data_IF_538400146348
#
_entry.id   IF_538400146348
#
_cell.length_a   1.000
_cell.length_b   1.000
_cell.length_c   1.000
_cell.angle_alpha   90.00
_cell.angle_beta   90.00
_cell.angle_gamma   90.00
#
_symmetry.space_group_name_H-M   'P 1'
#
loop_
_entity.id
_entity.type
_entity.pdbx_description
1 polymer ?
#
# COMPACT_ATOMS: atom_id res chain seq x y z
N UNK A 1 -46.51 -11.12 -61.25
CA UNK A 1 -45.45 -11.25 -60.36
C UNK A 1 -44.13 -10.21 -60.32
N UNK A 2 -44.55 -9.43 -61.20
CA UNK A 2 -43.43 -8.14 -61.19
C UNK A 2 -42.64 -7.07 -60.29
N UNK A 3 -44.38 -7.12 -59.61
CA UNK A 3 -44.49 -5.41 -59.15
C UNK A 3 -43.78 -5.82 -57.39
N UNK A 4 -44.02 -6.89 -56.97
CA UNK A 4 -43.42 -7.37 -55.73
C UNK A 4 -42.03 -7.44 -55.51
N UNK A 5 -41.13 -7.53 -56.51
CA UNK A 5 -40.21 -7.17 -56.33
C UNK A 5 -39.17 -5.86 -56.31
N UNK A 6 -40.03 -5.03 -56.77
CA UNK A 6 -39.99 -3.77 -56.66
C UNK A 6 -40.49 -3.06 -55.37
N UNK A 7 -41.68 -3.95 -54.51
CA UNK A 7 -41.87 -3.18 -53.28
C UNK A 7 -41.09 -3.55 -52.36
N UNK A 8 -40.29 -4.89 -52.05
CA UNK A 8 -39.85 -5.62 -51.34
C UNK A 8 -38.26 -5.00 -51.77
N UNK A 9 -38.06 -4.54 -52.89
CA UNK A 9 -36.43 -3.55 -53.22
C UNK A 9 -36.85 -2.30 -52.18
N UNK A 10 -37.95 -1.70 -52.37
CA UNK A 10 -38.10 -0.25 -52.13
C UNK A 10 -37.84 -0.33 -50.16
N UNK A 11 -39.13 -1.32 -49.71
CA UNK A 11 -38.45 -1.62 -48.79
C UNK A 11 -37.47 -1.60 -47.76
N UNK A 12 -36.75 -2.90 -48.45
CA UNK A 12 -35.13 -3.06 -48.35
C UNK A 12 -33.97 -1.85 -48.06
N UNK A 13 -34.30 -1.34 -49.40
CA UNK A 13 -33.89 0.42 -49.47
C UNK A 13 -33.96 1.30 -48.56
N UNK A 14 -34.88 1.32 -47.93
CA UNK A 14 -36.19 2.50 -46.97
C UNK A 14 -35.55 2.04 -45.33
N UNK A 15 -35.33 0.34 -45.25
CA UNK A 15 -34.59 -0.20 -43.68
C UNK A 15 -33.02 0.19 -43.83
N UNK A 16 -32.50 0.22 -45.13
CA UNK A 16 -30.84 0.64 -44.47
C UNK A 16 -30.74 2.08 -44.92
N UNK A 17 -31.77 3.38 -45.19
CA UNK A 17 -31.54 4.53 -44.88
C UNK A 17 -31.87 4.37 -43.34
N UNK A 18 -32.60 4.36 -42.82
CA UNK A 18 -33.06 3.99 -41.74
C UNK A 18 -31.80 3.53 -40.25
N UNK A 19 -31.12 1.92 -41.08
CA UNK A 19 -30.00 1.90 -40.28
C UNK A 19 -28.74 2.82 -40.25
N UNK A 20 -29.02 3.29 -41.50
CA UNK A 20 -27.73 4.76 -41.38
C UNK A 20 -28.17 6.01 -41.17
N UNK A 21 -29.18 6.45 -40.64
CA UNK A 21 -29.69 7.39 -39.73
C UNK A 21 -29.64 6.72 -38.30
N UNK A 22 -30.00 5.81 -38.04
CA UNK A 22 -29.48 5.46 -36.61
C UNK A 22 -28.21 5.11 -36.13
N UNK A 23 -27.63 5.14 -37.19
CA UNK A 23 -26.29 4.67 -36.70
C UNK A 23 -25.40 6.06 -36.75
N UNK A 24 -26.05 6.91 -37.69
CA UNK A 24 -25.25 8.50 -37.07
C UNK A 24 -26.07 9.56 -36.44
N UNK A 25 -27.59 9.17 -35.65
CA UNK A 25 -27.94 9.61 -34.38
C UNK A 25 -28.17 9.13 -33.30
N UNK A 26 -27.50 7.67 -33.17
CA UNK A 26 -27.49 6.95 -32.07
C UNK A 26 -26.47 7.71 -31.31
N UNK A 27 -26.90 8.56 -30.04
CA UNK A 27 -26.12 9.17 -28.90
C UNK A 27 -24.67 7.99 -28.65
N UNK A 28 -23.85 8.76 -29.28
CA UNK A 28 -22.44 8.07 -28.41
C UNK A 28 -22.59 8.25 -27.09
N UNK A 29 -23.59 7.29 -26.50
CA UNK A 29 -22.45 7.48 -24.83
C UNK A 29 -21.35 7.12 -24.95
N UNK A 30 -20.67 8.82 -24.73
CA UNK A 30 -19.41 9.26 -24.44
C UNK A 30 -19.10 8.78 -22.86
N UNK A 31 -18.45 7.19 -23.19
CA UNK A 31 -17.11 6.86 -22.06
C UNK A 31 -16.46 8.33 -22.19
N UNK A 32 -15.87 8.87 -21.02
CA UNK A 32 -15.44 10.35 -21.61
C UNK A 32 -14.00 9.72 -21.32
N UNK A 33 -13.68 9.57 -23.04
CA UNK A 33 -11.96 9.56 -23.71
C UNK A 33 -12.14 11.02 -23.56
N UNK A 34 -11.60 11.64 -22.47
CA UNK A 34 -10.90 13.13 -22.87
C UNK A 34 -10.05 13.31 -23.79
N UNK A 35 -10.50 13.08 -25.16
CA UNK A 35 -9.58 13.25 -26.18
C UNK A 35 -8.94 14.47 -25.95
N UNK A 36 -7.35 14.30 -26.12
CA UNK A 36 -6.56 15.56 -25.98
C UNK A 36 -6.39 16.71 -26.76
N UNK A 37 -6.87 17.24 -26.43
CA UNK A 37 -7.15 18.62 -26.88
C UNK A 37 -5.63 18.95 -28.01
N UNK A 38 -6.04 19.60 -28.89
CA UNK A 38 -4.83 19.89 -30.12
C UNK A 38 -4.08 20.75 -29.15
N UNK A 39 -3.91 21.57 -27.72
CA UNK A 39 -3.55 22.33 -27.32
C UNK A 39 -2.20 21.65 -26.88
N UNK A 40 -2.53 20.17 -26.01
CA UNK A 40 -1.81 19.28 -25.92
C UNK A 40 -1.09 18.87 -26.93
N UNK A 41 -1.44 18.23 -27.63
CA UNK A 41 -0.93 17.60 -28.84
C UNK A 41 0.77 18.60 -29.26
N UNK A 42 0.41 19.93 -29.33
CA UNK A 42 1.38 20.71 -29.79
C UNK A 42 2.59 21.01 -28.73
N UNK A 43 2.65 20.30 -27.52
CA UNK A 43 3.65 20.37 -26.83
C UNK A 43 4.50 18.73 -27.09
N UNK A 44 4.01 17.83 -27.88
CA UNK A 44 4.58 16.81 -28.25
C UNK A 44 4.66 16.30 -27.46
N UNK A 45 3.95 16.27 -25.75
CA UNK A 45 4.13 15.29 -24.33
C UNK A 45 2.94 14.29 -24.71
N UNK A 46 3.74 13.22 -24.14
CA UNK A 46 2.24 12.17 -24.07
C UNK A 46 1.69 12.25 -22.77
N UNK A 47 0.57 11.61 -22.57
CA UNK A 47 0.21 11.93 -21.55
C UNK A 47 -0.05 10.91 -20.38
N UNK A 48 1.10 10.64 -20.07
CA UNK A 48 1.78 9.71 -18.80
C UNK A 48 2.77 10.98 -18.14
N UNK A 49 2.82 10.30 -17.21
CA UNK A 49 3.65 10.86 -15.70
C UNK A 49 4.69 9.82 -15.08
N UNK A 50 5.49 10.25 -14.30
CA UNK A 50 6.10 9.46 -13.08
C UNK A 50 6.07 10.15 -12.07
N UNK A 51 5.78 9.60 -10.84
CA UNK A 51 6.30 9.67 -9.15
C UNK A 51 7.40 9.37 -8.93
N UNK A 52 8.36 9.72 -8.18
CA UNK A 52 9.57 9.64 -7.51
C UNK A 52 8.77 8.73 -5.84
N UNK A 53 8.52 7.37 -6.05
CA UNK A 53 7.80 7.21 -4.54
C UNK A 53 8.91 6.99 -3.40
N UNK A 54 10.58 6.96 -3.72
CA UNK A 54 11.56 6.79 -2.29
C UNK A 54 11.50 8.76 -1.86
N UNK A 55 11.11 9.35 -2.70
CA UNK A 55 11.25 10.72 -2.70
C UNK A 55 9.54 11.42 -2.27
N UNK A 56 8.70 10.78 -2.43
CA UNK A 56 6.98 10.79 -1.73
C UNK A 56 6.91 10.31 -0.08
N UNK A 57 7.99 8.70 -0.38
CA UNK A 57 7.53 8.02 0.98
C UNK A 57 8.39 9.31 2.31
N UNK A 58 9.34 9.58 1.82
CA UNK A 58 10.70 11.08 2.81
C UNK A 58 9.74 11.88 3.10
N UNK A 59 8.63 12.78 2.13
CA UNK A 59 8.13 14.40 2.42
C UNK A 59 6.63 13.68 2.43
N UNK A 60 5.78 13.24 2.30
CA UNK A 60 4.62 12.77 2.71
C UNK A 60 4.29 12.38 3.96
N UNK A 61 3.41 13.54 4.22
CA UNK A 61 3.32 13.39 5.90
C UNK A 61 2.45 12.29 6.38
N UNK A 62 1.60 11.78 6.09
CA UNK A 62 1.08 10.58 6.21
C UNK A 62 2.20 9.25 6.33
N UNK A 63 2.53 8.67 5.00
CA UNK A 63 3.85 7.98 5.28
C UNK A 63 4.91 8.03 6.66
N UNK A 64 5.11 9.53 7.17
CA UNK A 64 6.11 9.94 7.77
C UNK A 64 5.31 9.21 9.60
N UNK A 65 3.88 9.34 9.28
CA UNK A 65 3.10 8.71 10.73
C UNK A 65 3.01 7.58 10.64
N UNK A 66 2.56 7.16 9.97
CA UNK A 66 2.54 5.22 9.66
C UNK A 66 4.01 4.78 10.00
N UNK A 67 5.13 5.55 9.25
CA UNK A 67 6.65 5.19 9.80
C UNK A 67 6.64 5.19 11.50
N UNK A 68 6.38 6.09 12.04
CA UNK A 68 6.17 6.65 13.57
C UNK A 68 5.38 5.19 14.05
N UNK A 69 4.46 5.08 13.63
CA UNK A 69 3.84 3.76 14.02
C UNK A 69 4.48 2.49 14.14
N UNK A 70 5.50 2.21 13.33
CA UNK A 70 6.34 1.36 13.49
C UNK A 70 7.30 1.53 14.02
N UNK A 71 7.99 2.10 14.01
CA UNK A 71 9.24 2.51 15.18
C UNK A 71 8.25 2.14 16.35
N UNK A 72 7.63 2.66 17.02
CA UNK A 72 7.13 2.94 18.31
C UNK A 72 6.31 1.23 18.81
N UNK A 73 5.92 0.66 17.63
CA UNK A 73 5.34 -0.81 17.88
C UNK A 73 6.99 -1.78 18.05
N UNK A 74 7.91 -1.43 17.29
CA UNK A 74 9.04 -2.05 17.36
C UNK A 74 10.01 -1.95 18.49
N UNK A 75 9.78 -0.61 19.23
CA UNK A 75 10.41 0.28 20.29
C UNK A 75 9.87 -0.94 21.79
N UNK A 76 8.81 -0.77 21.63
CA UNK A 76 7.56 -1.24 22.57
C UNK A 76 7.44 -2.24 22.81
N UNK A 77 7.77 -3.52 21.57
CA UNK A 77 8.21 -5.08 21.18
C UNK A 77 9.76 -5.33 22.11
N UNK A 78 10.67 -4.33 21.40
CA UNK A 78 11.88 -4.89 22.14
C UNK A 78 11.93 -4.28 23.53
N UNK A 79 11.42 -3.53 24.60
CA UNK A 79 11.26 -3.47 25.50
C UNK A 79 10.64 -4.41 26.27
N UNK A 80 9.76 -5.08 25.71
CA UNK A 80 8.76 -6.33 26.41
C UNK A 80 9.56 -7.30 26.62
N UNK A 81 10.36 -8.02 25.20
CA UNK A 81 11.27 -9.01 25.50
C UNK A 81 12.66 -8.69 26.29
N UNK A 82 12.82 -7.20 26.46
CA UNK A 82 13.93 -7.06 26.98
C UNK A 82 13.28 -7.23 28.38
N UNK A 83 12.48 -6.71 29.63
CA UNK A 83 12.25 -6.87 30.55
C UNK A 83 11.72 -8.60 30.87
N UNK A 84 11.35 -9.01 30.11
CA UNK A 84 11.27 -10.65 30.44
C UNK A 84 12.54 -11.56 30.74
N UNK A 85 13.12 -10.86 29.49
CA UNK A 85 14.42 -11.34 29.79
C UNK A 85 15.40 -10.67 30.72
N UNK A 86 15.43 -9.94 31.16
CA UNK A 86 15.94 -9.19 32.56
C UNK A 86 14.83 -10.56 33.99
N UNK A 87 13.87 -10.55 33.72
CA UNK A 87 12.99 -11.48 34.44
C UNK A 87 13.65 -12.54 34.74
N UNK A 88 13.55 -13.38 33.85
CA UNK A 88 14.24 -14.76 33.43
C UNK A 88 15.61 -14.65 34.14
N UNK A 89 16.80 -14.06 33.62
CA UNK A 89 18.01 -13.72 34.08
C UNK A 89 18.08 -13.79 35.87
N UNK A 90 17.36 -12.95 36.89
CA UNK A 90 17.17 -12.54 37.78
C UNK A 90 16.73 -14.37 38.53
N UNK A 91 15.72 -14.85 37.71
CA UNK A 91 14.99 -15.84 38.36
C UNK A 91 16.01 -17.21 38.31
N UNK A 92 17.23 -17.07 37.14
CA UNK A 92 18.09 -18.04 36.85
C UNK A 92 19.17 -17.55 37.98
N UNK A 93 19.81 -16.78 38.14
CA UNK A 93 20.81 -16.62 39.13
C UNK A 93 19.65 -16.48 40.65
N UNK A 94 18.44 -17.11 41.07
CA UNK A 94 18.43 -16.91 42.10
C UNK A 94 18.15 -18.59 42.27
N UNK A 95 17.78 -19.08 40.95
CA UNK A 95 17.50 -20.73 41.22
C UNK A 95 19.37 -21.09 41.40
N UNK A 96 20.19 -20.34 40.36
CA UNK A 96 21.71 -21.18 41.15
C UNK A 96 22.20 -20.76 42.48
N UNK A 97 21.96 -19.65 43.03
CA UNK A 97 22.12 -19.60 44.58
C UNK A 97 21.56 -20.44 45.02
N UNK A 98 20.41 -21.01 44.97
CA UNK A 98 19.73 -21.68 45.78
C UNK A 98 20.37 -22.88 46.01
N UNK A 99 20.67 -23.46 44.81
CA UNK A 99 21.27 -24.90 44.65
C UNK A 99 22.71 -25.25 45.09
N UNK A 100 23.54 -23.46 44.85
CA UNK A 100 24.99 -23.72 45.55
C UNK A 100 24.23 -23.85 47.11
N UNK A 101 23.77 -22.95 47.91
CA UNK A 101 22.95 -23.12 49.19
C UNK A 101 22.88 -24.24 49.48
N UNK A 102 22.35 -25.10 48.67
CA UNK A 102 21.39 -26.63 49.21
C UNK A 102 20.18 -26.02 49.96
N UNK A 103 19.37 -24.94 49.65
CA UNK A 103 18.28 -24.36 49.91
C UNK A 103 17.38 -25.30 49.38
N UNK A 104 16.95 -26.15 48.66
CA UNK A 104 15.89 -26.43 48.13
C UNK A 104 15.60 -27.08 49.27
N UNK A 105 14.26 -27.42 49.83
CA UNK A 105 13.86 -28.80 51.16
C UNK A 105 13.73 -30.33 50.39
N UNK A 106 13.59 -30.48 48.91
CA UNK A 106 13.96 -31.82 48.62
C UNK A 106 14.16 -31.23 46.84
N UNK A 107 15.27 -32.42 46.23
CA UNK A 107 15.71 -32.30 45.01
C UNK A 107 14.41 -32.88 43.88
N UNK A 108 13.28 -33.21 44.13
CA UNK A 108 12.39 -32.92 43.02
C UNK A 108 11.43 -31.65 43.17
N UNK A 109 11.85 -30.18 44.40
CA UNK A 109 11.37 -28.90 43.98
C UNK A 109 12.85 -28.13 43.44
N UNK A 110 13.86 -29.12 43.37
CA UNK A 110 15.27 -28.15 42.30
C UNK A 110 14.96 -28.56 41.21
N UNK A 111 14.15 -30.02 40.57
CA UNK A 111 13.86 -30.14 39.86
C UNK A 111 12.59 -29.83 38.67
N UNK A 112 11.60 -29.60 39.77
CA UNK A 112 10.23 -28.95 39.20
C UNK A 112 10.80 -27.19 38.80
N UNK A 113 11.80 -26.56 39.64
CA UNK A 113 12.41 -25.03 39.26
C UNK A 113 12.67 -25.43 38.09
N UNK A 114 13.92 -25.74 37.59
CA UNK A 114 14.94 -26.20 36.82
C UNK A 114 13.37 -26.21 35.68
N UNK A 115 12.79 -26.79 35.42
CA UNK A 115 12.03 -27.43 34.49
C UNK A 115 10.80 -26.20 34.29
N UNK A 116 10.54 -25.57 35.00
CA UNK A 116 9.99 -24.28 34.76
C UNK A 116 10.64 -23.20 34.32
N UNK A 117 12.00 -22.98 35.16
CA UNK A 117 13.00 -21.71 34.03
C UNK A 117 13.23 -22.22 32.43
N UNK A 118 13.40 -23.51 32.27
CA UNK A 118 13.39 -23.84 30.77
C UNK A 118 12.02 -23.71 30.08
N UNK A 119 11.31 -23.93 30.84
CA UNK A 119 10.13 -23.52 29.97
C UNK A 119 9.45 -22.20 29.99
N UNK A 120 9.92 -20.84 30.71
CA UNK A 120 10.25 -19.84 31.04
C UNK A 120 10.98 -19.61 29.38
N UNK A 121 12.20 -19.77 28.99
CA UNK A 121 13.06 -19.64 28.49
C UNK A 121 12.26 -19.74 26.88
N UNK A 122 11.67 -21.16 26.80
CA UNK A 122 10.75 -21.45 25.49
C UNK A 122 9.90 -20.37 25.32
N UNK A 123 9.44 -20.07 26.55
CA UNK A 123 7.95 -19.04 26.05
C UNK A 123 8.49 -17.63 26.11
N UNK A 124 9.74 -17.36 26.37
CA UNK A 124 10.24 -15.97 25.80
C UNK A 124 10.78 -16.10 24.61
N UNK A 125 11.21 -17.14 23.92
CA UNK A 125 11.39 -16.93 22.61
C UNK A 125 10.41 -17.16 21.91
N UNK A 126 9.51 -18.40 21.64
CA UNK A 126 7.78 -18.04 21.39
C UNK A 126 7.46 -16.56 21.10
N UNK A 127 7.52 -16.11 22.43
CA UNK A 127 7.24 -14.37 22.73
C UNK A 127 8.01 -13.87 21.45
N UNK A 128 9.24 -13.28 21.48
CA UNK A 128 9.60 -12.37 20.23
C UNK A 128 9.27 -13.20 18.95
N UNK A 129 9.21 -14.39 18.74
CA UNK A 129 9.07 -14.80 17.22
C UNK A 129 7.80 -13.92 16.72
N UNK A 130 6.85 -14.50 17.86
CA UNK A 130 5.70 -14.34 17.36
C UNK A 130 5.06 -12.54 17.70
N UNK A 131 6.31 -11.62 18.43
CA UNK A 131 6.33 -10.12 18.03
C UNK A 131 7.11 -9.73 16.62
N UNK A 132 7.97 -10.73 16.26
CA UNK A 132 8.40 -10.16 14.94
C UNK A 132 7.20 -10.87 13.78
N UNK A 133 6.76 -11.49 14.02
CA UNK A 133 5.59 -12.00 12.85
C UNK A 133 4.66 -10.70 12.92
N UNK A 134 4.53 -10.31 14.18
CA UNK A 134 3.38 -9.25 14.59
C UNK A 134 3.86 -8.16 13.54
N UNK A 135 4.82 -7.62 13.95
CA UNK A 135 5.84 -6.40 13.51
C UNK A 135 5.98 -6.47 12.17
N UNK A 136 6.08 -7.48 11.17
CA UNK A 136 6.14 -7.94 9.85
C UNK A 136 4.32 -7.65 9.38
N UNK A 137 3.79 -8.76 9.94
CA UNK A 137 2.31 -8.24 9.68
C UNK A 137 1.63 -6.82 9.38
N UNK A 138 2.04 -6.11 10.47
CA UNK A 138 1.69 -4.45 10.48
C UNK A 138 2.63 -3.87 9.65
N UNK A 139 3.42 -3.79 9.37
CA UNK A 139 4.33 -3.15 8.32
C UNK A 139 3.95 -3.41 6.46
N UNK A 140 3.54 -4.91 6.53
CA UNK A 140 2.41 -5.12 5.09
C UNK A 140 1.41 -4.39 5.16
N UNK A 141 0.36 -4.48 6.28
CA UNK A 141 -0.70 -3.81 6.62
C UNK A 141 -0.71 -2.27 6.16
N UNK A 142 0.46 -1.65 6.88
CA UNK A 142 0.64 -0.16 6.72
C UNK A 142 0.97 0.25 5.28
N UNK A 143 1.70 -0.49 4.72
CA UNK A 143 1.90 -0.26 3.51
C UNK A 143 0.99 -0.72 2.81
N UNK A 144 0.04 -1.64 2.41
CA UNK A 144 -1.30 -1.60 1.87
C UNK A 144 -1.85 -0.42 1.85
N UNK A 145 -2.39 -0.14 3.17
CA UNK A 145 -3.08 1.05 3.44
C UNK A 145 -2.43 2.22 2.62
N UNK A 146 -1.51 2.98 3.11
CA UNK A 146 -0.48 3.71 2.02
C UNK A 146 -0.97 3.77 0.95
N UNK A 147 -0.61 2.59 0.09
CA UNK A 147 -0.66 2.20 -1.32
C UNK A 147 -2.07 2.68 -1.70
N UNK A 148 -3.17 2.18 -0.97
CA UNK A 148 -4.47 2.55 -1.61
C UNK A 148 -4.78 3.96 -1.09
N UNK A 149 -4.49 4.45 -0.46
CA UNK A 149 -4.18 6.12 0.40
C UNK A 149 -4.27 7.21 -0.91
N UNK A 150 -2.58 6.49 -1.37
CA UNK A 150 -1.96 6.69 -3.05
C UNK A 150 -2.90 6.92 -4.08
N UNK A 151 -3.24 6.03 -4.47
CA UNK A 151 -4.21 5.35 -5.49
C UNK A 151 -5.28 6.25 -5.25
N UNK A 152 -5.99 6.46 -4.18
CA UNK A 152 -7.21 6.82 -4.07
C UNK A 152 -7.22 9.07 -4.35
N UNK A 153 -5.89 9.14 -3.38
CA UNK A 153 -5.42 10.55 -3.43
C UNK A 153 -5.35 10.58 -4.77
N UNK A 154 -4.43 10.25 -5.91
CA UNK A 154 -3.63 9.95 -7.36
C UNK A 154 -5.09 10.07 -8.43
N UNK A 155 -6.37 9.77 -7.98
CA UNK A 155 -7.39 9.84 -9.09
C UNK A 155 -7.87 10.49 -8.82
N UNK A 156 -8.20 11.47 -7.35
CA UNK A 156 -9.04 12.74 -7.07
C UNK A 156 -7.74 13.81 -7.84
N UNK A 157 -6.62 13.57 -7.76
CA UNK A 157 -5.79 14.61 -8.05
C UNK A 157 -5.64 14.74 -9.62
N UNK A 158 -5.42 13.65 -10.31
CA UNK A 158 -5.38 13.68 -11.95
C UNK A 158 -6.96 14.14 -12.39
N UNK A 159 -8.24 14.14 -11.83
CA UNK A 159 -9.33 14.37 -12.64
C UNK A 159 -9.46 15.72 -13.05
N UNK A 160 -8.43 16.88 -12.89
CA UNK A 160 -7.94 18.05 -13.75
C UNK A 160 -6.60 18.12 -14.42
N UNK A 161 -6.21 16.79 -14.58
CA UNK A 161 -4.56 16.76 -14.85
C UNK A 161 -4.26 15.73 -16.38
N UNK A 162 -5.39 14.83 -16.36
CA UNK A 162 -5.19 14.15 -17.37
C UNK A 162 -4.87 13.59 -17.87
N UNK A 163 -3.70 12.91 -17.05
CA UNK A 163 -2.49 11.90 -17.28
C UNK A 163 -3.27 10.55 -17.45
N UNK A 164 -2.92 9.83 -18.62
CA UNK A 164 -3.61 8.35 -18.72
C UNK A 164 -2.78 7.56 -17.92
N UNK A 165 -1.49 7.47 -17.48
CA UNK A 165 -0.91 6.70 -17.07
C UNK A 165 0.23 7.78 -15.83
N UNK A 166 0.18 7.01 -14.88
CA UNK A 166 0.68 7.68 -13.60
C UNK A 166 2.04 6.75 -13.16
N UNK A 167 3.40 6.47 -13.34
CA UNK A 167 4.54 4.92 -13.23
C UNK A 167 4.78 5.92 -12.42
N UNK A 168 4.94 4.71 -11.44
CA UNK A 168 6.53 4.98 -10.32
C UNK A 168 7.75 4.61 -10.78
N UNK A 169 8.24 5.49 -10.13
CA UNK A 169 9.81 5.46 -10.09
C UNK A 169 10.77 5.35 -8.83
N UNK A 170 11.08 4.13 -8.52
CA UNK A 170 11.87 3.55 -7.57
C UNK A 170 13.14 3.05 -7.83
N UNK A 171 14.07 2.42 -7.10
CA UNK A 171 15.12 2.01 -6.92
C UNK A 171 14.78 0.22 -7.22
N UNK A 172 14.51 -0.10 -8.46
CA UNK A 172 14.45 -1.22 -9.09
C UNK A 172 13.19 -1.38 -9.61
N UNK A 173 12.55 -0.37 -10.34
CA UNK A 173 11.44 -0.01 -11.12
C UNK A 173 11.72 -0.07 -12.95
N UNK A 174 10.77 -0.29 -13.69
CA UNK A 174 11.00 -0.48 -14.55
C UNK A 174 11.76 0.94 -15.42
N UNK A 175 11.58 2.38 -14.93
CA UNK A 175 12.05 3.33 -15.65
C UNK A 175 13.25 3.92 -14.97
N UNK A 176 14.41 3.46 -15.73
CA UNK A 176 15.84 4.16 -15.95
C UNK A 176 15.86 5.35 -16.40
N UNK A 177 15.23 6.00 -17.28
CA UNK A 177 15.64 7.29 -17.74
C UNK A 177 13.78 7.64 -17.89
N UNK A 178 13.62 9.29 -17.79
CA UNK A 178 12.50 9.82 -17.98
C UNK A 178 13.15 11.12 -17.89
N UNK A 179 12.36 12.13 -19.22
CA UNK A 179 12.44 13.44 -18.90
C UNK A 179 12.01 14.18 -17.73
N UNK A 180 12.52 15.35 -17.03
CA UNK A 180 12.03 16.20 -16.33
C UNK A 180 10.22 16.45 -16.61
N UNK A 181 9.94 16.68 -17.58
CA UNK A 181 8.60 17.54 -18.27
C UNK A 181 7.36 16.27 -17.52
N UNK A 182 8.06 15.20 -17.21
CA UNK A 182 7.39 14.17 -16.89
C UNK A 182 7.45 13.29 -15.37
N UNK A 183 7.75 14.23 -14.74
CA UNK A 183 8.00 14.41 -13.12
C UNK A 183 6.67 15.21 -12.35
N UNK A 184 6.14 14.41 -11.63
CA UNK A 184 5.09 15.30 -10.95
C UNK A 184 5.21 14.98 -9.51
N UNK A 185 6.84 14.54 -8.96
CA UNK A 185 6.67 14.09 -8.06
C UNK A 185 6.40 15.17 -7.17
N UNK A 186 6.89 16.29 -7.32
CA UNK A 186 6.91 17.42 -6.39
C UNK A 186 5.58 18.36 -6.36
N UNK A 187 4.77 18.32 -7.15
CA UNK A 187 3.46 18.63 -7.12
C UNK A 187 2.34 17.73 -6.91
N UNK A 188 2.41 16.09 -6.58
CA UNK A 188 2.01 15.08 -5.88
C UNK A 188 2.30 15.30 -4.29
N UNK A 189 3.38 15.40 -4.28
CA UNK A 189 3.45 15.40 -2.13
C UNK A 189 2.98 17.15 -2.00
N UNK A 190 3.02 17.81 -2.78
CA UNK A 190 2.53 19.17 -2.17
C UNK A 190 0.94 18.82 -1.93
N UNK A 191 0.17 18.26 -3.15
CA UNK A 191 -0.88 17.86 -3.22
C UNK A 191 -1.55 17.41 -2.43
N UNK A 192 -1.11 16.15 -1.80
CA UNK A 192 -1.26 15.16 -0.87
C UNK A 192 -0.89 15.99 1.04
N UNK A 193 -0.13 16.32 1.02
CA UNK A 193 0.00 17.28 2.08
C UNK A 193 -0.53 18.58 2.71
N UNK A 194 -0.75 18.96 1.41
CA UNK A 194 -2.54 19.98 1.59
C UNK A 194 -3.51 19.26 2.00
N UNK A 195 -3.97 18.10 1.34
CA UNK A 195 -5.54 17.11 1.48
C UNK A 195 -4.77 16.50 2.82
N UNK A 196 -3.60 15.93 3.47
CA UNK A 196 -3.67 15.43 4.52
C UNK A 196 -4.50 15.73 5.83
N UNK A 197 -4.59 15.59 6.36
CA UNK A 197 -5.09 15.75 8.27
C UNK A 197 -4.65 15.32 8.89
N UNK A 198 -3.74 14.87 10.31
CA UNK A 198 -3.33 14.27 11.04
C UNK A 198 -4.23 13.44 11.49
N UNK A 199 -4.39 12.12 12.21
CA UNK A 199 -5.37 11.37 13.07
C UNK A 199 -4.92 12.39 14.15
N UNK A 200 -6.08 13.23 14.60
CA UNK A 200 -5.79 13.36 16.17
C UNK A 200 -5.60 12.59 17.95
N UNK A 201 -4.24 12.75 17.81
CA UNK A 201 -3.78 12.23 19.28
C UNK A 201 -4.69 11.84 19.92
#
# INVERSE_FOLDING_TARGET
MKNINYIINGVLALAVVILFVLQFTGKKESGVTKTFTAEESASGLLPIAYVNVDSLLLNYNYSKDLNEIIIKKQENSRASVNQKLRSLQTEMQDFQRKVENNAFLTRERAEQEQARLMKKQQELQDFDNRLAQELVSEQQRLNEQLRDTLVSQLRVYNKNKGYQVILSNTMGDNILLAGDAYDITKEVIEYLNKNYAPASK
#
